data_IF_357609733990
#
_entry.id   IF_357609733990
#
_cell.length_a   1.000
_cell.length_b   1.000
_cell.length_c   1.000
_cell.angle_alpha   90.00
_cell.angle_beta   90.00
_cell.angle_gamma   90.00
#
_symmetry.space_group_name_H-M   'P 1'
#
loop_
_entity.id
_entity.type
_entity.pdbx_description
1 polymer ?
#
# COMPACT_ATOMS: atom_id res chain seq x y z
N UNK A 1 -6.05 -0.79 1.80
CA UNK A 1 -5.45 -2.19 1.80
C UNK A 1 -7.11 -2.43 1.63
N UNK A 2 -8.11 -3.04 2.45
CA UNK A 2 -9.27 -3.42 2.21
C UNK A 2 -10.32 -3.52 1.25
N UNK A 3 -10.21 -2.15 0.80
CA UNK A 3 -11.17 -1.42 -0.17
C UNK A 3 -11.21 -1.52 -1.65
N UNK A 4 -9.75 -1.73 -1.98
CA UNK A 4 -9.19 -2.73 -3.26
C UNK A 4 -9.56 -4.08 -3.28
N UNK A 5 -9.70 -4.88 -2.24
CA UNK A 5 -10.14 -6.55 -2.40
C UNK A 5 -11.34 -6.71 -2.37
N UNK A 6 -12.39 -5.96 -2.48
CA UNK A 6 -13.78 -5.98 -1.93
C UNK A 6 -14.24 -6.19 -3.47
N UNK A 7 -13.60 -5.67 -4.37
CA UNK A 7 -13.90 -5.67 -6.01
C UNK A 7 -12.68 -6.49 -7.15
N UNK A 8 -11.86 -6.85 -6.97
CA UNK A 8 -10.86 -7.85 -7.35
C UNK A 8 -11.67 -9.00 -7.02
N UNK A 9 -12.26 -9.25 -6.64
CA UNK A 9 -12.93 -10.76 -6.56
C UNK A 9 -13.58 -11.03 -7.43
N UNK A 10 -14.38 -9.96 -8.29
CA UNK A 10 -15.37 -9.92 -9.12
C UNK A 10 -15.12 -11.05 -10.46
N UNK A 11 -13.48 -10.91 -10.87
CA UNK A 11 -12.39 -10.99 -12.05
C UNK A 11 -11.73 -12.48 -11.41
N UNK A 12 -11.83 -13.17 -10.55
CA UNK A 12 -11.46 -13.89 -9.90
C UNK A 12 -11.24 -15.46 -10.83
N UNK A 13 -11.34 -15.87 -12.26
CA UNK A 13 -11.32 -16.60 -12.89
C UNK A 13 -10.01 -16.33 -13.81
N UNK A 14 -9.77 -15.23 -14.08
CA UNK A 14 -8.67 -14.57 -15.21
C UNK A 14 -7.38 -14.85 -14.27
N UNK A 15 -6.82 -14.11 -12.29
CA UNK A 15 -5.97 -14.38 -11.73
C UNK A 15 -5.65 -15.55 -11.19
N UNK A 16 -5.33 -16.77 -11.47
CA UNK A 16 -5.40 -18.12 -11.16
C UNK A 16 -4.22 -18.14 -9.79
N UNK A 17 -4.58 -18.62 -8.84
CA UNK A 17 -4.17 -19.25 -7.74
C UNK A 17 -2.93 -19.03 -6.91
N UNK A 18 -2.18 -18.29 -7.18
CA UNK A 18 -0.65 -17.81 -6.71
C UNK A 18 0.03 -16.36 -6.18
N UNK A 19 -1.02 -15.60 -6.91
CA UNK A 19 -0.73 -14.45 -6.03
C UNK A 19 -1.54 -14.50 -4.43
N UNK A 20 -0.60 -14.43 -4.10
CA UNK A 20 -0.88 -13.72 -2.26
C UNK A 20 -1.13 -12.05 -2.59
N UNK A 21 -1.62 -11.57 -1.82
CA UNK A 21 -2.40 -9.85 -1.89
C UNK A 21 -0.72 -9.11 -2.19
N UNK A 22 0.32 -9.64 -1.65
CA UNK A 22 1.59 -9.29 -1.71
C UNK A 22 2.03 -8.74 -3.02
N UNK A 23 2.18 -9.70 -4.22
CA UNK A 23 2.50 -9.06 -5.46
C UNK A 23 1.92 -8.29 -6.19
N UNK A 24 0.22 -7.89 -5.74
CA UNK A 24 -0.79 -7.01 -6.21
C UNK A 24 -0.48 -5.41 -5.82
N UNK A 25 -0.04 -5.49 -4.92
CA UNK A 25 -0.09 -4.25 -4.38
C UNK A 25 0.89 -3.63 -4.71
N UNK A 26 2.42 -3.97 -5.22
CA UNK A 26 3.35 -3.49 -5.83
C UNK A 26 3.05 -3.51 -7.70
N UNK A 27 1.92 -4.67 -8.31
CA UNK A 27 1.57 -4.11 -9.32
C UNK A 27 0.36 -2.75 -9.77
N UNK A 28 -0.22 -2.60 -8.82
CA UNK A 28 -1.03 -1.41 -8.31
C UNK A 28 -0.47 0.11 -8.30
N UNK A 29 0.56 -0.29 -7.67
CA UNK A 29 1.50 1.00 -7.73
C UNK A 29 2.28 1.32 -8.46
N UNK A 30 2.27 0.59 -9.92
CA UNK A 30 2.68 1.25 -10.95
C UNK A 30 1.59 1.65 -11.95
N UNK A 31 0.63 1.28 -11.68
CA UNK A 31 -0.50 1.78 -12.46
C UNK A 31 -1.01 3.43 -11.62
N UNK A 32 -0.44 3.78 -10.54
CA UNK A 32 -0.59 5.17 -9.85
C UNK A 32 0.09 6.56 -10.59
N UNK A 33 1.26 6.23 -11.14
CA UNK A 33 2.18 6.64 -11.81
C UNK A 33 2.61 7.00 -13.10
N UNK A 34 2.76 8.07 -13.68
CA UNK A 34 3.44 8.30 -14.79
C UNK A 34 4.53 7.24 -15.13
N UNK A 35 4.86 6.65 -16.50
CA UNK A 35 5.03 5.36 -16.53
C UNK A 35 6.84 5.92 -16.68
N UNK A 36 7.14 7.00 -17.19
CA UNK A 36 8.56 7.73 -16.58
C UNK A 36 9.56 7.62 -15.54
N UNK A 37 7.87 8.34 -14.48
CA UNK A 37 8.60 8.35 -13.07
C UNK A 37 8.17 6.78 -12.09
N UNK A 38 7.62 5.92 -12.82
CA UNK A 38 7.36 4.45 -11.81
C UNK A 38 8.53 3.92 -11.38
N UNK A 39 9.59 3.96 -12.00
CA UNK A 39 11.02 3.36 -11.75
C UNK A 39 11.67 4.32 -10.47
N UNK A 40 11.29 5.53 -10.18
CA UNK A 40 12.28 6.37 -9.64
C UNK A 40 10.67 6.31 -7.90
N UNK A 41 9.70 6.20 -8.21
CA UNK A 41 8.62 5.78 -7.00
C UNK A 41 8.62 4.61 -6.94
N UNK A 42 9.03 3.42 -7.42
CA UNK A 42 9.29 2.19 -7.00
C UNK A 42 10.16 1.89 -6.25
N UNK A 43 11.68 2.91 -6.87
CA UNK A 43 12.83 2.50 -5.93
C UNK A 43 12.87 3.11 -4.59
N UNK A 44 12.07 4.28 -4.33
CA UNK A 44 11.61 5.19 -3.15
C UNK A 44 10.95 3.97 -2.44
N UNK A 45 9.93 3.35 -2.98
CA UNK A 45 8.70 2.95 -1.93
C UNK A 45 10.02 1.45 -1.20
N UNK A 46 10.42 1.04 -1.81
CA UNK A 46 11.02 -0.11 -1.47
C UNK A 46 11.95 -0.32 -0.65
N UNK A 47 12.89 0.88 -0.88
CA UNK A 47 13.89 1.35 0.06
C UNK A 47 13.70 1.62 1.43
N UNK A 48 12.60 2.92 1.49
CA UNK A 48 11.46 3.06 2.34
C UNK A 48 10.91 1.85 3.14
N UNK A 49 10.45 0.90 2.32
CA UNK A 49 9.62 -0.54 2.78
C UNK A 49 11.13 -0.96 3.37
N UNK A 50 12.09 -1.82 3.07
CA UNK A 50 13.22 -1.95 3.96
C UNK A 50 13.44 -1.32 5.19
N UNK A 51 13.33 -0.11 4.60
CA UNK A 51 14.32 0.73 6.08
C UNK A 51 13.58 0.37 7.20
N UNK A 52 11.88 0.82 6.94
CA UNK A 52 11.13 0.57 8.38
C UNK A 52 11.01 -0.93 8.55
N UNK A 53 11.18 -1.70 7.85
CA UNK A 53 11.63 -3.01 8.35
C UNK A 53 12.96 -3.47 9.34
N UNK A 54 13.93 -3.04 8.22
CA UNK A 54 15.42 -2.32 9.51
C UNK A 54 15.01 -1.97 11.24
N UNK A 55 13.89 -0.90 10.81
CA UNK A 55 13.54 -0.31 11.82
C UNK A 55 13.17 -0.73 12.89
N UNK A 56 11.84 -1.97 12.51
CA UNK A 56 11.32 -2.65 13.63
C UNK A 56 11.93 -3.66 14.15
N UNK A 57 12.65 -4.21 13.21
CA UNK A 57 13.82 -5.19 13.51
C UNK A 57 14.50 -5.00 15.00
N UNK A 58 15.04 -3.02 14.97
CA UNK A 58 15.89 -2.74 15.74
C UNK A 58 14.99 -2.14 17.10
N UNK A 59 13.97 -1.98 16.50
CA UNK A 59 13.04 -1.24 18.07
C UNK A 59 12.23 -2.61 18.83
N UNK A 60 12.17 -3.50 18.21
CA UNK A 60 10.68 -4.63 18.32
C UNK A 60 11.75 -5.01 19.85
N UNK A 61 12.68 -5.49 20.26
CA UNK A 61 13.18 -5.91 21.39
C UNK A 61 13.50 -4.78 22.80
N UNK A 62 13.33 -3.40 22.35
CA UNK A 62 13.04 -2.42 22.98
C UNK A 62 11.60 -2.04 23.72
N UNK A 63 10.48 -2.55 22.37
CA UNK A 63 9.11 -2.59 23.08
C UNK A 63 8.71 -3.57 23.59
N UNK A 64 9.44 -4.88 22.92
CA UNK A 64 9.07 -5.87 23.68
C UNK A 64 9.57 -5.76 25.49
N UNK A 65 10.32 -5.55 25.73
CA UNK A 65 11.12 -5.14 27.08
C UNK A 65 10.17 -4.47 28.14
N UNK A 66 9.50 -3.56 27.49
CA UNK A 66 8.93 -2.44 28.33
C UNK A 66 6.86 -3.22 28.07
N UNK A 67 6.86 -3.59 27.28
CA UNK A 67 5.27 -4.01 26.79
C UNK A 67 5.06 -5.24 26.71
N UNK A 68 5.83 -6.64 26.83
CA UNK A 68 5.73 -7.45 26.66
C UNK A 68 4.66 -7.95 25.68
N UNK A 69 3.86 -8.84 26.08
CA UNK A 69 2.56 -9.01 24.58
C UNK A 69 2.20 -8.27 24.08
N UNK A 70 1.94 -6.96 24.64
CA UNK A 70 1.04 -5.80 24.48
C UNK A 70 2.14 -5.15 23.39
N UNK A 71 3.23 -5.32 22.66
CA UNK A 71 3.91 -4.84 21.36
C UNK A 71 3.23 -4.66 20.37
N UNK A 72 2.42 -6.23 20.04
CA UNK A 72 1.65 -6.21 18.65
C UNK A 72 -0.03 -5.33 18.35
N UNK A 73 0.02 -4.51 20.35
CA UNK A 73 -1.27 -3.09 19.57
C UNK A 73 -0.64 -2.30 19.23
N UNK A 74 0.02 -2.30 19.04
CA UNK A 74 1.20 -0.80 18.39
C UNK A 74 0.95 -1.23 16.59
N UNK A 75 1.46 -2.32 16.50
CA UNK A 75 1.33 -2.68 15.12
C UNK A 75 -0.02 -2.37 14.75
N UNK A 76 -0.92 -2.83 15.09
CA UNK A 76 -2.38 -3.10 15.17
C UNK A 76 -2.69 -1.36 14.96
N UNK A 77 -2.21 -0.82 15.65
CA UNK A 77 -2.78 0.83 15.46
C UNK A 77 -2.10 1.54 14.28
N UNK A 78 -0.90 0.90 13.96
CA UNK A 78 -0.76 1.65 12.78
C UNK A 78 -0.75 0.83 11.49
N UNK A 79 -1.50 -0.12 11.54
CA UNK A 79 -2.22 -0.64 9.95
C UNK A 79 -3.59 -0.49 10.19
N UNK A 80 -4.34 0.15 11.32
CA UNK A 80 -5.28 0.65 11.24
C UNK A 80 -5.33 2.25 10.53
N UNK A 81 -4.34 2.72 11.27
CA UNK A 81 -3.81 4.27 10.37
C UNK A 81 -3.29 4.44 8.52
N UNK A 82 -2.66 3.23 8.28
CA UNK A 82 -3.07 2.73 7.02
C UNK A 82 -4.01 2.52 5.98
N UNK A 83 -5.00 2.06 6.79
CA UNK A 83 -5.96 1.45 6.22
C UNK A 83 -6.74 2.62 5.94
N UNK A 84 -6.70 3.73 7.01
CA UNK A 84 -7.82 5.01 6.90
C UNK A 84 -7.21 6.26 6.26
N UNK A 85 -5.67 6.18 6.11
CA UNK A 85 -4.92 6.88 5.06
C UNK A 85 -5.57 6.23 3.71
N UNK A 86 -5.21 5.27 3.50
CA UNK A 86 -5.69 4.50 2.02
C UNK A 86 -7.16 4.77 1.70
N UNK A 87 -8.47 4.74 2.29
CA UNK A 87 -9.48 5.09 2.37
C UNK A 87 -9.56 6.35 2.01
N UNK A 88 -9.17 7.42 2.62
CA UNK A 88 -9.17 8.78 2.29
C UNK A 88 -8.60 9.22 1.43
N UNK A 89 -7.27 8.84 0.94
CA UNK A 89 -5.71 9.44 -0.24
C UNK A 89 -5.64 8.65 -1.24
N UNK A 90 -5.95 7.27 -1.51
CA UNK A 90 -6.16 6.83 -2.73
C UNK A 90 -6.97 6.64 -3.47
N UNK A 91 -7.01 6.92 -4.58
CA UNK A 91 -8.00 7.11 -5.46
C UNK A 91 -8.18 5.42 -6.54
N UNK A 92 -9.54 4.94 -6.62
CA UNK A 92 -9.78 3.58 -6.78
C UNK A 92 -9.00 3.30 -8.68
N UNK A 93 -8.32 2.84 -9.19
CA UNK A 93 -7.55 2.88 -10.27
C UNK A 93 -8.41 1.33 -11.17
N UNK A 94 -9.57 1.24 -10.67
CA UNK A 94 -10.29 0.06 -11.19
C UNK A 94 -11.05 0.64 -12.53
N UNK A 95 -10.51 -0.22 -13.75
CA UNK A 95 -11.42 0.05 -15.21
C UNK A 95 -10.68 1.61 -15.51
N UNK A 96 -9.77 2.23 -14.62
CA UNK A 96 -9.40 3.96 -15.41
C UNK A 96 -7.84 3.51 -16.08
N UNK A 97 -7.50 4.43 -16.85
CA UNK A 97 -6.91 4.52 -17.81
C UNK A 97 -5.27 5.16 -16.83
N UNK A 98 -4.28 4.80 -16.46
CA UNK A 98 -3.49 5.58 -15.79
C UNK A 98 -3.38 6.84 -15.90
N UNK A 99 -3.81 7.62 -17.00
CA UNK A 99 -4.18 8.82 -17.78
C UNK A 99 -5.15 9.48 -16.73
N UNK A 100 -6.16 8.81 -16.94
CA UNK A 100 -7.57 8.72 -15.64
C UNK A 100 -7.14 9.02 -14.12
N UNK A 101 -6.68 8.00 -14.15
CA UNK A 101 -5.99 7.92 -12.62
C UNK A 101 -4.97 9.10 -12.39
N UNK A 102 -4.17 9.12 -12.78
CA UNK A 102 -3.44 11.08 -12.64
C UNK A 102 -4.27 12.22 -13.31
N UNK A 103 -5.42 12.05 -13.91
CA UNK A 103 -6.23 13.19 -13.95
C UNK A 103 -7.21 13.54 -12.26
N UNK A 104 -7.31 12.48 -11.97
CA UNK A 104 -8.39 12.53 -10.70
C UNK A 104 -7.17 13.18 -9.42
N UNK A 105 -6.44 11.92 -9.59
CA UNK A 105 -5.44 12.97 -8.66
C UNK A 105 -4.42 14.39 -8.57
N UNK A 106 -4.53 14.90 -10.00
CA UNK A 106 -4.48 16.11 -10.27
C UNK A 106 -5.68 17.28 -9.88
N UNK A 107 -6.64 16.09 -9.72
CA UNK A 107 -7.99 17.03 -9.34
C UNK A 107 -8.54 17.43 -8.05
N UNK A 108 -7.79 16.49 -7.59
CA UNK A 108 -7.96 16.40 -5.84
C UNK A 108 -7.01 17.35 -5.31
N UNK A 109 -5.85 17.81 -6.20
CA UNK A 109 -4.74 18.19 -5.39
C UNK A 109 -4.67 19.69 -5.65
N UNK A 110 -5.74 20.12 -6.99
CA UNK A 110 -5.57 21.34 -6.80
C UNK A 110 -6.47 22.45 -6.24
N UNK A 111 -6.33 22.89 -4.89
CA UNK A 111 -6.33 23.93 -4.41
C UNK A 111 -5.12 24.64 -4.22
#
# INVERSE_FOLDING_TARGET
MFMCIRLHVSNWSRFNETLQLGPVVWFIAVEMYPSEANGAAQGVGLSLNWFANALVYLLFPIIEETLSHRSLIIFIVIDILVILYSIFFIVETRNKTSEQVLAEYNSKTCC
#
